data_IF_987225161490
#
_entry.id   IF_987225161490
#
_cell.length_a   1.000
_cell.length_b   1.000
_cell.length_c   1.000
_cell.angle_alpha   90.00
_cell.angle_beta   90.00
_cell.angle_gamma   90.00
#
_symmetry.space_group_name_H-M   'P 1'
#
loop_
_entity.id
_entity.type
_entity.pdbx_description
1 polymer ?
#
# COMPACT_ATOMS: atom_id res chain seq x y z
N UNK A 1 -5.42 -26.00 6.19
CA UNK A 1 -4.32 -25.11 6.85
C UNK A 1 -4.50 -23.51 6.51
N UNK A 2 -4.85 -22.31 6.51
CA UNK A 2 -4.64 -20.87 6.09
C UNK A 2 -3.32 -20.89 6.37
N UNK A 3 -2.64 -20.81 5.65
CA UNK A 3 -1.04 -20.57 5.70
C UNK A 3 -1.30 -18.45 6.52
N UNK A 4 -0.38 -18.15 7.17
CA UNK A 4 -0.58 -16.90 7.42
C UNK A 4 0.31 -16.24 6.70
N UNK A 5 -0.15 -15.68 5.69
CA UNK A 5 0.20 -14.60 4.66
C UNK A 5 0.83 -13.49 5.52
N UNK A 6 1.83 -13.36 5.73
CA UNK A 6 2.49 -12.30 6.46
C UNK A 6 2.59 -11.30 5.54
N UNK A 7 2.64 -9.87 5.72
CA UNK A 7 2.48 -8.78 4.69
C UNK A 7 4.59 -9.09 4.03
N UNK A 8 4.04 -8.68 2.90
CA UNK A 8 5.40 -8.46 1.86
C UNK A 8 5.97 -7.11 2.07
N UNK A 9 7.44 -6.47 2.16
CA UNK A 9 7.77 -5.12 2.58
C UNK A 9 8.15 -4.83 1.27
N UNK A 10 7.91 -4.28 0.30
CA UNK A 10 8.54 -3.40 -0.49
C UNK A 10 9.08 -2.29 -0.70
N UNK A 11 10.13 -1.96 -1.58
CA UNK A 11 10.90 -0.75 -0.75
C UNK A 11 12.09 -0.77 -2.06
N UNK A 12 12.69 0.09 -2.33
CA UNK A 12 13.41 0.73 -3.35
C UNK A 12 14.93 -0.44 -3.38
N UNK A 13 15.46 -0.94 -2.04
CA UNK A 13 16.13 -1.64 -1.79
C UNK A 13 16.23 -2.89 -0.74
N UNK A 14 16.81 -3.98 -1.16
CA UNK A 14 16.63 -4.60 0.07
C UNK A 14 17.55 -4.37 1.25
N UNK A 15 17.55 -4.99 2.43
CA UNK A 15 18.18 -4.27 3.51
C UNK A 15 16.78 -4.05 4.91
N UNK A 16 17.46 -3.12 5.65
CA UNK A 16 16.63 -2.88 6.78
C UNK A 16 16.06 -0.93 6.21
N UNK A 17 14.58 -0.82 6.44
CA UNK A 17 14.01 0.21 6.70
C UNK A 17 13.91 0.56 8.13
N UNK A 18 14.50 1.52 8.64
CA UNK A 18 14.45 2.11 9.52
C UNK A 18 12.69 3.20 9.76
N UNK A 19 11.83 2.84 10.64
CA UNK A 19 11.20 3.89 10.76
C UNK A 19 11.14 4.52 12.44
N UNK A 20 10.86 4.55 13.22
CA UNK A 20 10.80 4.85 14.59
C UNK A 20 11.91 4.42 15.15
N UNK A 21 11.92 4.65 16.31
CA UNK A 21 13.61 4.75 16.71
C UNK A 21 13.65 3.16 17.28
N UNK A 22 12.49 2.54 17.27
CA UNK A 22 12.30 1.46 17.52
C UNK A 22 11.66 0.15 16.69
N UNK A 23 11.62 0.66 15.60
CA UNK A 23 10.68 0.00 14.16
C UNK A 23 11.78 -0.03 13.55
N UNK A 24 12.26 -1.59 13.35
CA UNK A 24 12.83 -1.79 12.00
C UNK A 24 12.74 -2.89 11.65
N UNK A 25 12.34 -3.00 10.15
CA UNK A 25 11.39 -4.25 9.33
C UNK A 25 12.70 -4.07 7.97
N UNK A 26 12.61 -5.73 7.59
CA UNK A 26 13.32 -6.68 6.87
C UNK A 26 12.90 -6.15 5.40
N UNK A 27 13.31 -5.86 4.86
CA UNK A 27 12.77 -5.63 3.13
C UNK A 27 12.84 -6.40 2.20
N UNK A 28 11.78 -7.40 2.01
CA UNK A 28 11.54 -9.14 1.27
C UNK A 28 11.54 -8.40 0.10
N UNK A 29 11.21 -7.71 -0.62
CA UNK A 29 11.28 -7.24 -2.51
C UNK A 29 11.36 -5.92 -2.66
N UNK A 30 11.81 -5.42 -3.76
CA UNK A 30 12.33 -3.85 -4.17
C UNK A 30 11.49 -3.87 -5.32
N UNK A 31 10.66 -2.55 -5.52
CA UNK A 31 10.04 -1.78 -6.71
C UNK A 31 10.69 -2.96 -8.00
N UNK A 32 12.18 -3.48 -8.39
CA UNK A 32 12.66 -4.16 -9.29
C UNK A 32 12.25 -5.29 -9.34
N UNK A 33 11.91 -6.18 -8.11
CA UNK A 33 11.94 -7.63 -8.52
C UNK A 33 10.62 -8.18 -7.82
N UNK A 34 9.94 -6.99 -6.88
CA UNK A 34 8.46 -7.15 -6.48
C UNK A 34 7.43 -6.98 -7.60
N UNK A 35 6.15 -7.13 -7.93
CA UNK A 35 5.11 -6.75 -8.50
C UNK A 35 4.25 -6.63 -8.18
N UNK A 36 3.24 -5.50 -7.96
CA UNK A 36 1.81 -5.60 -7.55
C UNK A 36 0.99 -6.56 -7.93
N UNK A 37 1.32 -7.12 -8.71
CA UNK A 37 0.13 -8.58 -9.53
C UNK A 37 0.40 -9.38 -8.32
N UNK A 38 1.65 -9.88 -7.91
CA UNK A 38 1.60 -10.78 -6.61
C UNK A 38 1.18 -11.36 -4.98
N UNK A 39 0.51 -9.45 -4.79
CA UNK A 39 -0.23 -9.11 -3.65
C UNK A 39 -1.71 -8.87 -3.92
N UNK A 40 -2.28 -9.22 -2.52
CA UNK A 40 -3.80 -8.99 -3.20
C UNK A 40 -4.95 -7.64 -2.61
N UNK A 41 -3.87 -6.60 -1.66
CA UNK A 41 -3.68 -5.48 -1.37
C UNK A 41 -2.72 -4.76 -1.44
N UNK A 42 -2.79 -3.09 -0.80
CA UNK A 42 -1.62 -2.84 -0.83
C UNK A 42 -1.76 -1.86 0.59
N UNK A 43 -0.92 -1.47 1.03
CA UNK A 43 -1.13 -0.74 2.40
C UNK A 43 0.44 0.20 2.43
N UNK A 44 0.38 1.37 1.82
CA UNK A 44 1.19 2.46 1.71
C UNK A 44 1.30 3.31 2.84
N UNK A 45 2.84 3.27 3.73
CA UNK A 45 2.85 3.57 4.59
C UNK A 45 4.24 4.65 4.26
N UNK A 46 3.82 6.06 4.58
CA UNK A 46 4.79 6.93 4.45
C UNK A 46 5.94 6.96 5.33
N UNK A 47 7.33 8.31 4.50
CA UNK A 47 8.23 8.64 5.34
C UNK A 47 8.89 9.49 4.81
N UNK A 48 10.47 9.63 4.83
CA UNK A 48 11.26 10.65 3.88
C UNK A 48 10.78 9.81 2.35
N UNK A 49 10.16 10.54 1.17
CA UNK A 49 10.38 9.88 0.00
C UNK A 49 11.05 10.92 -1.15
N UNK A 50 12.19 10.21 -2.28
CA UNK A 50 12.55 11.33 -2.76
C UNK A 50 11.81 10.79 -3.91
N UNK A 51 11.96 11.64 -5.30
CA UNK A 51 11.18 11.93 -6.38
C UNK A 51 11.36 10.02 -7.03
N UNK A 52 12.59 9.44 -6.81
CA UNK A 52 12.88 8.12 -7.12
C UNK A 52 11.63 6.97 -6.46
N UNK A 53 11.41 7.20 -5.40
CA UNK A 53 10.59 6.42 -4.54
C UNK A 53 9.25 6.86 -4.80
N UNK A 54 9.23 8.01 -4.97
CA UNK A 54 7.35 8.16 -5.03
C UNK A 54 7.14 7.83 -6.75
N UNK A 55 8.15 8.02 -7.47
CA UNK A 55 8.01 7.41 -8.69
C UNK A 55 7.33 5.62 -9.34
N UNK A 56 7.60 5.48 -8.48
CA UNK A 56 8.32 3.54 -8.19
C UNK A 56 7.11 3.42 -7.44
N UNK A 57 6.56 3.96 -6.33
CA UNK A 57 5.41 3.99 -5.39
C UNK A 57 4.16 4.04 -6.16
N UNK A 58 4.24 5.25 -6.58
CA UNK A 58 3.02 5.80 -7.65
C UNK A 58 2.72 4.70 -8.33
N UNK A 59 3.55 4.24 -9.02
CA UNK A 59 3.46 2.56 -10.53
C UNK A 59 3.12 1.88 -9.91
N UNK A 60 3.45 1.72 -8.28
CA UNK A 60 2.81 0.53 -7.90
C UNK A 60 1.36 0.51 -7.65
N UNK A 61 1.17 2.04 -7.10
CA UNK A 61 -0.21 1.75 -6.14
C UNK A 61 -1.52 2.39 -7.85
N UNK A 62 -0.65 2.74 -8.97
CA UNK A 62 -1.85 2.47 -10.11
C UNK A 62 -2.12 1.44 -10.91
N UNK A 63 -0.95 0.10 -10.46
CA UNK A 63 -1.59 -0.97 -10.96
C UNK A 63 -2.05 -1.90 -9.80
N UNK A 64 -2.19 -1.84 -8.74
CA UNK A 64 -2.71 -2.10 -7.67
C UNK A 64 -4.41 -1.43 -7.72
N UNK A 65 -4.37 -0.22 -7.92
CA UNK A 65 -5.70 0.31 -8.53
C UNK A 65 -6.60 0.04 -9.49
N UNK A 66 -5.42 -0.35 -10.85
CA UNK A 66 -6.59 -0.84 -12.12
C UNK A 66 -6.88 -2.44 -11.72
N UNK A 67 -6.44 -2.66 -11.03
CA UNK A 67 -6.33 -4.20 -10.39
C UNK A 67 -7.86 -4.16 -9.62
N UNK A 68 -8.45 -3.19 -9.00
CA UNK A 68 -9.65 -3.04 -8.23
C UNK A 68 -9.12 -3.62 -6.36
N UNK A 69 -7.84 -3.80 -6.60
CA UNK A 69 -7.36 -4.04 -4.90
C UNK A 69 -7.56 -3.25 -4.27
N UNK A 70 -7.78 -3.24 -2.47
CA UNK A 70 -7.83 -2.40 -1.46
C UNK A 70 -6.64 -1.90 -1.27
N UNK A 71 -6.55 -0.41 -0.98
CA UNK A 71 -5.21 0.48 -0.66
C UNK A 71 -5.60 1.00 0.24
N UNK A 72 -4.19 0.94 1.16
CA UNK A 72 -5.01 1.93 2.38
C UNK A 72 -3.11 2.77 2.25
N UNK A 73 -4.32 3.63 3.19
CA UNK A 73 -2.65 4.59 3.08
C UNK A 73 -2.75 5.22 4.65
N UNK A 74 -1.25 5.36 5.23
CA UNK A 74 -0.98 6.24 6.56
C UNK A 74 0.11 7.27 6.58
N UNK A 75 -0.18 7.56 7.09
CA UNK A 75 0.95 9.48 7.18
C UNK A 75 1.14 9.82 6.12
N UNK A 76 2.59 10.09 5.74
CA UNK A 76 2.30 11.02 4.41
C UNK A 76 2.77 9.68 3.33
N UNK A 77 2.08 8.93 3.22
CA UNK A 77 1.70 7.97 1.95
C UNK A 77 0.54 8.35 1.51
N UNK A 78 -0.32 9.11 2.29
CA UNK A 78 -1.51 9.81 1.44
C UNK A 78 -1.01 10.57 0.67
N UNK A 79 -0.09 11.32 0.24
CA UNK A 79 0.02 11.98 -0.81
C UNK A 79 0.12 11.45 -1.84
N UNK A 80 0.49 10.37 -2.36
CA UNK A 80 0.84 9.40 -3.22
C UNK A 80 -0.79 9.34 -4.07
N UNK A 81 -2.10 9.09 -3.08
CA UNK A 81 -3.13 8.81 -3.39
C UNK A 81 -3.82 10.27 -3.08
N UNK A 82 -3.30 11.37 -3.32
CA UNK A 82 -3.73 12.55 -3.27
C UNK A 82 -3.76 12.65 -4.76
N UNK A 83 -2.05 12.84 -5.07
CA UNK A 83 -1.69 13.17 -5.97
C UNK A 83 -2.06 12.25 -7.45
N UNK A 84 -2.51 11.10 -7.26
CA UNK A 84 -3.29 10.18 -8.46
C UNK A 84 -4.71 10.90 -8.64
N UNK A 85 -5.44 11.53 -7.25
CA UNK A 85 -6.83 11.74 -7.24
C UNK A 85 -8.09 10.78 -7.70
N UNK A 86 -7.38 9.74 -6.67
CA UNK A 86 -7.66 8.71 -6.21
C UNK A 86 -8.43 8.43 -4.88
N UNK A 87 -8.31 9.40 -4.08
CA UNK A 87 -8.71 10.13 -3.12
C UNK A 87 -10.18 9.52 -2.57
N UNK A 88 -10.82 8.92 -1.84
CA UNK A 88 -12.83 8.98 -1.91
C UNK A 88 -12.87 7.84 -2.79
N UNK A 89 -12.25 7.03 -3.69
CA UNK A 89 -12.73 6.01 -4.46
C UNK A 89 -12.79 4.72 -4.00
N UNK A 90 -14.03 3.80 -4.27
CA UNK A 90 -14.01 2.84 -3.55
C UNK A 90 -12.88 1.73 -3.05
N UNK A 91 -12.56 1.05 -2.15
CA UNK A 91 -11.18 0.14 -1.74
C UNK A 91 -10.08 1.41 -1.89
N UNK A 92 -10.13 2.59 -1.73
CA UNK A 92 -9.32 3.30 -0.80
C UNK A 92 -9.66 4.09 0.14
N UNK A 93 -8.92 3.62 1.14
CA UNK A 93 -8.62 4.26 2.47
C UNK A 93 -7.85 4.89 2.75
N UNK A 94 -7.26 6.25 3.45
CA UNK A 94 -7.13 7.04 4.20
C UNK A 94 -7.50 7.01 5.14
N UNK A 95 -6.17 6.90 6.55
CA UNK A 95 -6.56 7.10 7.63
C UNK A 95 -5.20 6.99 8.68
N UNK A 96 -5.22 8.17 9.70
CA UNK A 96 -4.27 8.36 10.74
C UNK A 96 -4.50 7.70 11.97
N UNK A 97 -5.43 7.15 12.64
CA UNK A 97 -5.05 6.30 13.22
C UNK A 97 -5.20 4.85 13.06
N UNK A 98 -3.86 3.90 12.97
CA UNK A 98 -2.97 2.50 13.05
C UNK A 98 -4.37 2.01 13.29
N UNK A 99 -4.84 2.03 14.67
CA UNK A 99 -5.49 0.37 14.89
C UNK A 99 -7.18 0.87 13.48
N UNK A 100 -7.60 2.23 13.54
CA UNK A 100 -8.86 2.06 12.63
C UNK A 100 -8.84 1.80 11.22
N UNK A 101 -7.45 2.32 10.59
CA UNK A 101 -6.49 1.75 9.59
C UNK A 101 -6.54 0.03 9.10
N UNK A 102 -5.84 -0.39 10.16
CA UNK A 102 -5.85 -1.93 10.03
C UNK A 102 -6.80 -2.34 10.23
N UNK A 103 -7.91 -2.20 11.27
CA UNK A 103 -9.65 -2.60 10.97
C UNK A 103 -9.94 -2.57 9.65
N UNK A 104 -10.29 -0.92 9.22
CA UNK A 104 -10.89 -0.80 7.74
C UNK A 104 -10.71 -1.76 6.73
N UNK A 105 -8.93 -1.45 6.97
CA UNK A 105 -8.36 -2.27 5.25
C UNK A 105 -8.02 -4.03 5.73
N UNK A 106 -8.72 -4.48 6.83
CA UNK A 106 -8.76 -5.84 6.69
C UNK A 106 -9.97 -6.15 6.08
N UNK A 107 -11.42 -5.52 6.52
CA UNK A 107 -12.35 -5.19 5.74
C UNK A 107 -12.75 -5.10 4.38
N UNK A 108 -11.37 -4.09 3.84
CA UNK A 108 -11.47 -3.95 2.92
C UNK A 108 -10.62 -5.27 2.01
N UNK A 109 -9.82 -6.04 2.68
CA UNK A 109 -9.14 -7.26 2.13
C UNK A 109 -10.45 -8.35 2.03
N UNK A 110 -10.97 -8.72 2.50
CA UNK A 110 -12.07 -9.60 3.13
C UNK A 110 -13.05 -8.82 1.62
N UNK A 111 -13.44 -8.21 1.06
CA UNK A 111 -13.68 -8.18 -0.09
C UNK A 111 -13.10 -8.53 -1.47
N UNK A 112 -11.44 -8.42 -1.66
CA UNK A 112 -10.80 -8.56 -2.34
C UNK A 112 -10.29 -7.89 -3.32
N UNK A 113 -12.12 -7.09 -4.12
CA UNK A 113 -11.81 -6.17 -5.77
C UNK A 113 -13.15 -5.35 -5.51
N UNK A 114 -12.82 -4.10 -5.48
CA UNK A 114 -13.91 -3.02 -5.67
C UNK A 114 -14.35 -2.63 -6.62
N UNK A 115 -15.27 -4.23 -7.79
CA UNK A 115 -15.54 -3.48 -8.91
C UNK A 115 -16.78 -2.36 -9.41
N UNK A 116 -16.92 -1.80 -8.23
CA UNK A 116 -17.76 -0.15 -8.24
C UNK A 116 -16.85 1.13 -8.84
N UNK A 117 -15.55 0.30 -8.47
CA UNK A 117 -14.75 1.62 -9.21
C UNK A 117 -14.90 1.54 -11.36
N UNK A 118 -15.21 0.37 -11.75
CA UNK A 118 -15.59 0.53 -12.84
C UNK A 118 -16.29 1.55 -13.51
N UNK A 119 -17.21 2.05 -12.70
CA UNK A 119 -18.57 3.15 -13.14
C UNK A 119 -18.21 4.14 -12.06
N UNK A 120 -17.32 4.31 -11.43
CA UNK A 120 -16.77 5.33 -10.43
C UNK A 120 -15.52 6.47 -11.45
#
# INVERSE_FOLDING_TARGET
>A
MKTLELPVIVSERLGIVQGTPNGQWEVNDTFLTGSPLLYDGLLLIGGEMDDHFLNKASSFVVESYNHFKPIGSFQNGSSIIQSLNIEGKPGVLIEQDPTRLANEFIKAMTKQRFWDRAYS
#
